data_IF_175898637894
#
_entry.id   IF_175898637894
#
_cell.length_a   1.000
_cell.length_b   1.000
_cell.length_c   1.000
_cell.angle_alpha   90.00
_cell.angle_beta   90.00
_cell.angle_gamma   90.00
#
_symmetry.space_group_name_H-M   'P 1'
#
loop_
_entity.id
_entity.type
_entity.pdbx_description
1 polymer ?
#
# COMPACT_ATOMS: atom_id res chain seq x y z
N UNK A 1 -40.14 15.80 25.80
CA UNK A 1 -39.27 16.34 25.10
C UNK A 1 -37.71 15.66 25.58
N UNK A 2 -36.96 15.12 24.79
CA UNK A 2 -35.63 15.29 24.50
C UNK A 2 -34.82 14.57 24.14
N UNK A 3 -34.75 14.04 22.46
CA UNK A 3 -33.79 13.30 22.06
C UNK A 3 -32.29 13.62 22.11
N UNK A 4 -31.37 12.83 22.78
CA UNK A 4 -30.45 13.34 22.92
C UNK A 4 -29.71 12.99 21.24
N UNK A 5 -29.48 13.40 20.15
CA UNK A 5 -28.97 12.92 18.94
C UNK A 5 -27.22 12.89 19.68
N UNK A 6 -26.54 11.39 19.68
CA UNK A 6 -25.02 11.44 19.57
C UNK A 6 -24.52 11.53 18.28
N UNK A 7 -24.21 12.78 18.29
CA UNK A 7 -22.99 12.43 16.43
C UNK A 7 -21.91 11.93 16.89
N UNK A 8 -21.44 10.33 16.78
CA UNK A 8 -20.01 10.19 16.98
C UNK A 8 -19.58 10.62 15.16
N UNK A 9 -18.46 11.33 15.25
CA UNK A 9 -17.67 11.86 13.96
C UNK A 9 -17.15 10.30 13.55
N UNK A 10 -17.36 9.59 12.79
CA UNK A 10 -16.54 8.41 11.86
C UNK A 10 -15.84 9.43 11.40
N UNK A 11 -14.62 9.62 11.54
CA UNK A 11 -13.46 10.21 10.90
C UNK A 11 -13.59 9.14 9.67
N UNK A 12 -13.68 9.50 8.23
CA UNK A 12 -13.69 8.93 7.16
C UNK A 12 -12.30 7.93 6.46
N UNK A 13 -12.87 6.98 6.00
CA UNK A 13 -11.75 5.90 4.76
C UNK A 13 -11.22 6.54 4.33
N UNK A 14 -10.22 6.62 4.13
CA UNK A 14 -9.35 7.75 2.92
C UNK A 14 -8.00 6.86 2.62
N UNK A 15 -7.72 5.67 3.31
CA UNK A 15 -7.21 4.88 3.12
C UNK A 15 -6.91 3.77 2.07
N UNK A 16 -7.43 4.35 0.62
CA UNK A 16 -7.73 3.49 -0.19
C UNK A 16 -6.44 3.46 -1.29
N UNK A 17 -6.38 2.40 -1.80
CA UNK A 17 -5.71 1.22 -2.79
C UNK A 17 -4.13 1.71 -3.23
N UNK A 18 -3.47 2.86 -3.26
CA UNK A 18 -2.03 3.05 -3.78
C UNK A 18 -1.24 2.58 -2.49
N UNK A 19 -1.52 2.89 -1.01
CA UNK A 19 -0.41 2.34 0.27
C UNK A 19 -0.21 0.52 -0.07
N UNK A 20 -1.31 0.09 -0.45
CA UNK A 20 -0.94 -1.52 -0.61
C UNK A 20 -0.19 -1.73 -1.54
N UNK A 21 -0.35 -1.03 -3.26
CA UNK A 21 0.65 -0.77 -4.29
C UNK A 21 1.97 -0.56 -3.93
N UNK A 22 2.41 0.53 -3.24
CA UNK A 22 3.44 0.81 -3.08
C UNK A 22 3.96 0.58 -1.87
N UNK A 23 3.78 -0.21 -0.75
CA UNK A 23 4.02 -1.02 0.24
C UNK A 23 4.26 -2.53 -0.48
N UNK A 24 3.93 -3.17 -1.73
CA UNK A 24 3.97 -4.36 -2.62
C UNK A 24 5.21 -3.68 -3.84
N UNK A 25 5.36 -2.48 -3.11
CA UNK A 25 6.63 -1.99 -4.51
C UNK A 25 7.79 -1.45 -3.28
N UNK A 26 7.99 -1.09 -2.78
CA UNK A 26 9.26 -0.79 -1.97
C UNK A 26 9.03 -1.95 -0.57
N UNK A 27 8.87 -2.91 -0.73
CA UNK A 27 9.44 -4.10 0.03
C UNK A 27 9.98 -5.15 -0.85
N UNK A 28 11.19 -4.62 -1.80
CA UNK A 28 12.72 -5.28 -2.20
C UNK A 28 13.39 -5.10 -0.76
N UNK A 29 13.46 -4.01 -0.33
CA UNK A 29 13.88 -3.44 0.90
C UNK A 29 13.33 -2.51 1.59
N UNK A 30 12.90 -2.82 2.73
CA UNK A 30 11.94 -1.84 3.06
C UNK A 30 12.99 -0.79 4.49
N UNK A 31 14.01 -1.53 4.33
CA UNK A 31 15.11 -0.67 5.20
C UNK A 31 16.32 -0.06 4.21
N UNK A 32 16.14 0.34 2.75
CA UNK A 32 17.09 0.77 2.03
C UNK A 32 16.25 2.10 1.87
N UNK A 33 17.49 3.09 2.22
CA UNK A 33 17.59 4.41 1.65
C UNK A 33 15.96 4.59 0.59
N UNK A 34 16.46 4.03 -0.28
CA UNK A 34 15.44 4.12 -1.73
C UNK A 34 14.25 3.50 -1.01
N UNK A 35 13.54 2.77 -0.62
CA UNK A 35 12.26 1.94 -0.15
C UNK A 35 11.58 3.18 0.56
N UNK A 36 12.41 3.60 1.20
CA UNK A 36 12.36 4.77 3.10
C UNK A 36 11.92 6.08 1.99
N UNK A 37 12.57 6.71 1.07
CA UNK A 37 12.41 7.70 0.07
C UNK A 37 11.14 7.85 -0.73
N UNK A 38 11.05 6.35 -1.46
CA UNK A 38 10.08 6.28 -2.09
C UNK A 38 8.71 5.95 -1.47
N UNK A 39 8.50 5.73 -0.12
CA UNK A 39 7.36 5.30 0.94
C UNK A 39 7.02 7.04 1.17
N UNK A 40 8.00 7.68 1.64
CA UNK A 40 7.64 9.13 2.23
C UNK A 40 7.38 10.17 0.87
N UNK A 41 7.54 9.90 -0.26
CA UNK A 41 7.22 10.56 -1.26
C UNK A 41 5.62 10.07 -1.21
N UNK A 42 5.54 8.64 -1.21
CA UNK A 42 4.27 8.64 -1.57
C UNK A 42 2.82 9.03 -0.52
N UNK A 43 3.85 9.26 0.70
CA UNK A 43 2.78 9.42 2.21
C UNK A 43 2.66 11.01 1.54
N UNK A 44 3.20 11.46 0.79
CA UNK A 44 3.50 13.44 0.69
C UNK A 44 2.33 13.28 -0.21
N UNK A 45 2.64 12.62 -1.37
CA UNK A 45 1.69 12.48 -2.54
C UNK A 45 0.27 11.99 -2.16
N UNK A 46 -0.15 11.20 -0.86
CA UNK A 46 -1.49 10.60 -1.00
C UNK A 46 -2.16 12.28 0.06
N UNK A 47 -0.99 12.51 1.03
CA UNK A 47 -1.52 13.51 2.08
C UNK A 47 -2.00 14.71 0.81
N UNK A 48 -1.07 15.00 0.34
CA UNK A 48 -1.25 15.90 -0.90
C UNK A 48 -2.88 16.04 -1.18
N UNK A 49 -2.95 14.25 -1.85
CA UNK A 49 -4.03 14.02 -3.28
C UNK A 49 -5.48 14.22 -2.34
N UNK A 50 -5.17 13.72 -0.61
CA UNK A 50 -6.24 14.05 0.39
C UNK A 50 -6.63 15.06 0.48
N UNK A 51 -5.90 16.30 0.12
CA UNK A 51 -6.40 17.68 0.91
C UNK A 51 -6.79 18.40 -0.44
N UNK A 52 -6.43 17.98 -1.60
CA UNK A 52 -7.19 18.63 -2.94
C UNK A 52 -8.18 17.92 -2.97
N UNK A 53 -8.66 16.96 -2.76
CA UNK A 53 -9.85 16.03 -2.86
C UNK A 53 -10.80 16.90 -1.68
N UNK A 54 -10.74 17.16 -0.61
CA UNK A 54 -11.63 17.49 0.41
C UNK A 54 -12.02 18.94 0.24
N UNK A 55 -13.43 18.85 -0.18
CA UNK A 55 -13.98 20.35 -0.41
C UNK A 55 -13.79 21.20 0.87
N UNK A 56 -13.67 20.67 2.42
CA UNK A 56 -13.91 21.32 3.16
C UNK A 56 -12.71 21.94 3.94
N UNK A 57 -11.56 21.33 3.32
CA UNK A 57 -10.24 21.77 3.51
C UNK A 57 -10.06 23.49 2.56
N UNK A 58 -9.68 24.37 3.87
CA UNK A 58 -9.33 26.17 3.57
C UNK A 58 -7.87 26.06 3.35
N UNK A 59 -7.21 25.66 4.10
CA UNK A 59 -5.94 25.66 4.18
C UNK A 59 -4.89 25.87 2.63
N UNK A 60 -4.11 26.35 2.35
CA UNK A 60 -3.05 26.81 1.49
C UNK A 60 -2.19 25.64 0.87
N UNK A 61 -2.15 25.22 -0.05
CA UNK A 61 -1.45 23.33 -0.29
C UNK A 61 -0.30 24.11 -0.09
N UNK A 62 0.36 24.96 -0.01
CA UNK A 62 1.78 25.31 -0.16
C UNK A 62 3.00 24.39 0.85
N UNK A 63 2.36 24.18 1.95
CA UNK A 63 3.21 22.94 3.08
C UNK A 63 2.75 21.72 2.20
N UNK A 64 2.34 21.57 1.54
CA UNK A 64 1.52 20.12 1.11
C UNK A 64 3.00 19.53 0.20
N UNK A 65 2.53 20.78 -0.29
CA UNK A 65 3.36 20.67 -1.91
C UNK A 65 4.73 21.22 -1.55
N UNK A 66 5.22 21.59 -0.19
CA UNK A 66 6.55 22.18 -0.26
C UNK A 66 7.42 20.49 0.55
N UNK A 67 6.57 19.50 1.20
CA UNK A 67 6.91 18.51 1.52
C UNK A 67 6.69 17.49 0.77
N UNK A 68 6.12 17.21 -0.37
CA UNK A 68 6.28 16.56 -1.37
C UNK A 68 7.46 16.46 -2.40
N UNK A 69 7.46 18.02 -2.71
CA UNK A 69 8.73 18.87 -3.48
C UNK A 69 10.19 17.98 -2.94
N UNK A 70 10.38 18.23 -1.04
CA UNK A 70 11.03 17.79 -0.62
C UNK A 70 11.41 16.29 -0.40
N UNK A 71 10.39 15.88 -0.18
CA UNK A 71 10.49 14.11 -0.36
C UNK A 71 11.26 13.35 -1.84
N UNK A 72 11.20 14.64 -2.85
CA UNK A 72 10.89 13.75 -4.14
C UNK A 72 12.96 14.45 -4.18
N UNK A 73 13.09 15.39 -3.44
CA UNK A 73 14.70 16.64 -4.16
C UNK A 73 15.08 15.66 -3.71
N UNK A 74 14.88 15.05 -2.37
CA UNK A 74 15.60 14.21 -1.60
C UNK A 74 16.02 12.82 -2.23
N UNK A 75 15.05 11.86 -2.43
CA UNK A 75 14.96 10.73 -3.17
C UNK A 75 15.68 11.10 -4.46
N UNK A 76 15.67 12.27 -5.37
CA UNK A 76 16.11 12.17 -6.49
C UNK A 76 18.13 12.73 -6.07
N UNK A 77 18.29 13.47 -5.80
CA UNK A 77 19.85 13.81 -5.42
C UNK A 77 20.45 12.25 -5.31
N UNK A 78 19.63 11.45 -4.56
CA UNK A 78 20.17 10.20 -4.25
C UNK A 78 20.51 9.33 -5.05
N UNK A 79 19.21 9.09 -5.87
CA UNK A 79 19.10 8.01 -6.84
C UNK A 79 19.46 7.89 -8.22
N UNK A 80 19.11 9.49 -8.65
CA UNK A 80 19.07 10.10 -10.02
C UNK A 80 20.13 9.23 -11.15
N UNK A 81 21.33 9.11 -10.23
CA UNK A 81 22.59 8.88 -11.52
C UNK A 81 23.49 7.54 -11.01
N UNK A 82 22.34 6.95 -9.74
CA UNK A 82 22.94 6.45 -9.34
C UNK A 82 21.93 4.86 -8.92
N UNK A 83 21.39 4.77 -9.62
CA UNK A 83 20.32 3.74 -9.38
C UNK A 83 20.30 2.43 -8.19
N UNK A 84 19.47 2.41 -7.43
CA UNK A 84 19.47 1.84 -6.68
C UNK A 84 19.78 0.01 -7.53
N UNK A 85 20.14 -1.00 -6.34
CA UNK A 85 20.24 -2.30 -6.99
C UNK A 85 19.25 -2.86 -7.75
N UNK A 86 18.26 -2.46 -7.28
CA UNK A 86 16.87 -3.18 -8.26
C UNK A 86 16.89 -2.71 -9.37
N UNK A 87 17.37 -1.67 -9.54
CA UNK A 87 17.08 -0.52 -10.89
C UNK A 87 18.36 -0.36 -11.76
N UNK A 88 19.38 -1.19 -11.01
CA UNK A 88 21.15 -0.60 -11.68
C UNK A 88 20.77 -0.93 -13.23
N UNK A 89 19.88 -2.10 -13.83
CA UNK A 89 19.52 -2.81 -15.28
C UNK A 89 18.86 -2.37 -15.92
N UNK A 90 18.08 -0.82 -14.93
CA UNK A 90 17.05 -0.24 -15.66
C UNK A 90 17.27 0.62 -16.89
N UNK A 91 17.04 0.12 -17.95
CA UNK A 91 17.78 1.70 -19.15
C UNK A 91 16.76 2.64 -19.06
N UNK A 92 15.83 2.86 -18.74
CA UNK A 92 14.82 3.49 -18.28
C UNK A 92 15.00 4.47 -16.77
N UNK A 93 15.96 4.13 -16.41
CA UNK A 93 15.79 4.98 -15.11
C UNK A 93 15.58 6.25 -15.00
N UNK A 94 16.64 7.13 -15.64
CA UNK A 94 17.22 8.34 -15.60
C UNK A 94 15.79 8.97 -16.41
N UNK A 95 15.34 8.50 -17.20
CA UNK A 95 13.67 8.62 -18.16
C UNK A 95 12.54 8.45 -17.24
N UNK A 96 12.97 7.85 -15.51
CA UNK A 96 11.85 7.81 -15.19
C UNK A 96 11.67 8.67 -13.68
N UNK A 97 12.90 9.16 -13.51
CA UNK A 97 13.36 9.97 -12.62
C UNK A 97 12.87 11.76 -13.32
N UNK A 98 13.34 11.73 -14.40
CA UNK A 98 13.17 13.14 -14.76
C UNK A 98 11.30 13.22 -14.69
N UNK A 99 10.82 12.31 -15.76
CA UNK A 99 9.35 12.28 -16.31
C UNK A 99 8.57 12.53 -14.63
N UNK A 100 9.31 11.82 -13.31
CA UNK A 100 8.16 12.70 -12.12
C UNK A 100 8.94 14.08 -11.65
N UNK A 101 10.03 14.31 -11.83
CA UNK A 101 10.01 15.68 -11.83
C UNK A 101 9.09 16.37 -12.56
N UNK A 102 9.03 16.38 -13.96
CA UNK A 102 8.25 17.34 -14.61
C UNK A 102 6.74 16.96 -14.56
N UNK A 103 6.80 16.23 -13.71
CA UNK A 103 4.82 15.69 -13.11
C UNK A 103 5.07 16.40 -12.24
N UNK A 104 5.67 16.72 -11.11
CA UNK A 104 5.81 17.45 -10.06
C UNK A 104 5.98 19.21 -10.04
N UNK A 105 6.36 19.45 -11.21
CA UNK A 105 6.60 20.89 -12.15
C UNK A 105 5.11 21.45 -12.17
N UNK A 106 4.46 20.55 -12.95
CA UNK A 106 2.92 20.11 -13.74
C UNK A 106 1.94 20.68 -12.11
N UNK A 107 2.11 19.82 -10.87
CA UNK A 107 1.00 19.68 -9.84
C UNK A 107 1.59 21.08 -8.95
N UNK A 108 2.47 21.70 -8.78
CA UNK A 108 2.87 22.95 -8.54
C UNK A 108 2.42 23.91 -9.65
N UNK A 109 2.37 24.03 -10.93
CA UNK A 109 1.63 25.15 -11.85
C UNK A 109 0.26 24.83 -11.18
N UNK A 110 0.37 23.90 -11.44
CA UNK A 110 -2.06 23.55 -11.18
C UNK A 110 -2.47 24.26 -9.23
N UNK A 111 -1.43 23.96 -8.51
CA UNK A 111 -1.80 24.53 -7.40
C UNK A 111 -1.68 25.99 -7.37
N UNK A 112 -0.65 26.82 -7.91
CA UNK A 112 0.06 28.08 -8.19
C UNK A 112 -1.38 28.74 -8.49
N UNK A 113 -1.96 27.87 -9.93
CA UNK A 113 -2.74 28.39 -10.72
C UNK A 113 -4.45 28.15 -10.03
N UNK A 114 -4.25 27.46 -8.91
CA UNK A 114 -6.05 27.82 -7.80
C UNK A 114 -6.77 26.45 -9.10
N UNK A 115 -6.17 25.92 -9.87
CA UNK A 115 -6.46 24.70 -10.34
C UNK A 115 -6.76 23.63 -9.97
N UNK A 116 -7.37 23.73 -8.46
CA UNK A 116 -7.80 22.31 -7.94
C UNK A 116 -7.91 20.74 -8.12
N UNK A 117 -8.38 21.00 -9.19
CA UNK A 117 -9.35 19.55 -10.26
C UNK A 117 -8.08 18.85 -10.73
N UNK A 118 -7.57 20.23 -11.51
CA UNK A 118 -6.40 20.03 -12.25
C UNK A 118 -5.30 18.89 -11.69
N UNK A 119 -4.73 19.33 -10.37
CA UNK A 119 -3.66 19.46 -9.23
C UNK A 119 -4.16 18.18 -8.80
N UNK A 120 -5.28 17.89 -8.20
CA UNK A 120 -5.63 16.54 -7.77
C UNK A 120 -5.58 15.42 -9.23
N UNK A 121 -6.05 15.16 -10.25
CA UNK A 121 -5.94 14.64 -10.90
C UNK A 121 -4.50 14.27 -11.65
N UNK A 122 -3.26 15.30 -11.78
CA UNK A 122 -1.94 15.32 -12.24
C UNK A 122 -1.46 14.35 -10.54
N UNK A 123 -1.83 14.62 -9.17
CA UNK A 123 -1.61 13.83 -8.66
C UNK A 123 -1.85 12.09 -8.40
N UNK A 124 -3.24 12.22 -9.23
CA UNK A 124 -3.91 10.24 -9.24
C UNK A 124 -2.87 10.22 -10.54
N UNK A 125 -2.25 10.91 -11.64
CA UNK A 125 -1.67 10.43 -12.50
C UNK A 125 0.27 9.90 -12.46
N UNK A 126 0.44 10.44 -11.50
CA UNK A 126 1.64 10.72 -11.23
C UNK A 126 1.95 9.31 -9.90
N UNK A 127 0.83 9.02 -8.96
CA UNK A 127 0.48 7.56 -8.37
C UNK A 127 0.60 6.47 -9.26
N UNK A 128 0.09 6.42 -10.03
CA UNK A 128 0.17 5.17 -11.31
C UNK A 128 1.24 5.14 -11.29
N UNK A 129 2.06 6.52 -12.25
CA UNK A 129 2.84 6.36 -12.81
C UNK A 129 4.16 5.58 -12.24
N UNK A 130 4.06 6.13 -10.89
CA UNK A 130 5.40 5.05 -9.44
C UNK A 130 5.28 4.00 -10.10
N UNK A 131 3.76 2.83 -10.26
CA UNK A 131 4.31 1.32 -10.54
C UNK A 131 5.05 1.04 -11.51
N UNK A 132 5.52 2.46 -12.43
CA UNK A 132 6.38 2.11 -13.56
C UNK A 132 8.17 1.75 -12.76
N UNK A 133 8.52 2.20 -12.02
CA UNK A 133 9.80 2.05 -11.50
C UNK A 133 10.12 0.58 -10.74
N UNK A 134 8.96 -0.02 -10.89
CA UNK A 134 9.52 -1.55 -10.60
C UNK A 134 8.89 -2.36 -10.90
N UNK A 135 8.59 -1.89 -12.37
CA UNK A 135 8.46 -2.98 -13.87
C UNK A 135 9.86 -3.50 -14.08
N UNK A 136 11.14 -3.46 -13.45
CA UNK A 136 12.30 -3.47 -13.96
C UNK A 136 12.78 -4.60 -12.58
N UNK A 137 12.31 -4.73 -11.61
CA UNK A 137 12.71 -5.50 -10.49
C UNK A 137 12.48 -7.10 -10.54
N UNK A 138 13.48 -8.05 -11.27
CA UNK A 138 12.93 -8.96 -11.06
C UNK A 138 12.40 -9.73 -9.57
N UNK A 139 11.18 -10.04 -10.01
CA UNK A 139 10.31 -10.73 -8.64
C UNK A 139 10.78 -12.07 -8.05
N UNK A 140 11.32 -12.72 -7.44
CA UNK A 140 11.57 -13.87 -6.64
C UNK A 140 9.94 -14.50 -7.10
N UNK A 141 9.67 -16.18 -6.93
CA UNK A 141 8.49 -17.15 -7.20
C UNK A 141 7.29 -16.64 -5.87
N UNK A 142 8.16 -16.40 -4.89
CA UNK A 142 7.64 -16.08 -3.88
C UNK A 142 6.75 -14.97 -3.62
N UNK A 143 7.52 -14.14 -4.23
CA UNK A 143 7.02 -12.35 -4.18
C UNK A 143 5.92 -12.72 -5.26
N UNK A 144 5.71 -13.05 -6.58
CA UNK A 144 5.16 -13.28 -6.99
C UNK A 144 3.49 -13.75 -6.31
N UNK A 145 3.84 -14.98 -5.72
CA UNK A 145 2.64 -15.50 -4.71
C UNK A 145 2.36 -14.46 -3.93
N UNK A 146 2.76 -13.77 -3.22
CA UNK A 146 2.53 -12.81 -2.20
C UNK A 146 1.75 -11.78 -2.95
N UNK A 147 1.68 -11.15 -4.25
CA UNK A 147 1.15 -10.09 -4.84
C UNK A 147 -0.44 -10.93 -5.11
N UNK A 148 -0.41 -11.88 -5.64
CA UNK A 148 -1.28 -13.11 -5.76
C UNK A 148 -2.68 -12.83 -4.54
N UNK A 149 -1.48 -13.17 -3.70
CA UNK A 149 -2.50 -12.90 -2.19
C UNK A 149 -2.88 -11.73 -1.45
N UNK A 150 -2.04 -10.49 -1.62
CA UNK A 150 -2.61 -9.28 -1.54
C UNK A 150 -3.44 -9.13 -2.44
N UNK A 151 -3.64 -9.53 -4.00
CA UNK A 151 -5.01 -9.09 -4.83
C UNK A 151 -6.40 -10.18 -3.90
N UNK A 152 -6.13 -10.83 -3.76
CA UNK A 152 -7.54 -11.81 -3.01
C UNK A 152 -7.58 -11.04 -1.74
N UNK A 153 -6.89 -10.43 -0.82
CA UNK A 153 -7.60 -9.88 0.23
C UNK A 153 -7.82 -8.62 -0.28
N UNK A 154 -7.62 -7.28 -0.84
CA UNK A 154 -8.40 -6.49 -1.77
C UNK A 154 -9.77 -7.02 -1.99
N UNK A 155 -9.88 -7.81 -2.83
CA UNK A 155 -11.21 -8.49 -3.34
C UNK A 155 -11.53 -9.17 -2.24
N UNK A 156 -11.34 -9.32 -1.28
CA UNK A 156 -11.88 -9.33 0.45
C UNK A 156 -12.89 -8.30 0.91
N UNK A 157 -11.89 -7.14 0.68
CA UNK A 157 -12.28 -5.84 1.77
C UNK A 157 -13.06 -5.09 0.82
N UNK A 158 -13.41 -5.78 -0.78
CA UNK A 158 -13.90 -4.65 -1.82
C UNK A 158 -15.71 -5.39 -1.68
N UNK A 159 -15.31 -6.96 -1.66
CA UNK A 159 -16.85 -7.66 -0.79
C UNK A 159 -17.16 -7.59 0.09
N UNK A 160 -16.51 -7.72 1.29
CA UNK A 160 -17.14 -7.42 2.40
C UNK A 160 -17.87 -5.35 2.48
N UNK A 161 -17.19 -4.41 1.87
CA UNK A 161 -17.98 -3.45 1.43
C UNK A 161 -18.92 -2.94 0.75
N UNK A 162 -19.24 -4.10 -0.18
CA UNK A 162 -20.05 -3.97 -0.67
C UNK A 162 -21.03 -5.36 -0.80
N UNK A 163 -20.92 -5.50 0.56
CA UNK A 163 -22.27 -6.65 0.79
C UNK A 163 -22.08 -7.70 0.44
N UNK A 164 -21.01 -7.89 -0.66
CA UNK A 164 -21.58 -9.35 -1.60
C UNK A 164 -20.32 -10.68 -1.10
N UNK A 165 -20.97 -11.21 -0.18
CA UNK A 165 -20.76 -12.07 1.15
C UNK A 165 -20.64 -13.46 0.46
N UNK A 166 -21.45 -13.97 -0.61
CA UNK A 166 -21.07 -14.83 -1.04
C UNK A 166 -20.32 -15.76 -1.62
N UNK A 167 -18.94 -14.76 -2.13
CA UNK A 167 -18.40 -15.12 -2.61
C UNK A 167 -16.70 -15.00 -1.87
N UNK A 168 -17.02 -14.51 -0.47
CA UNK A 168 -15.84 -14.44 0.35
C UNK A 168 -15.48 -15.21 1.01
N UNK A 169 -16.13 -16.68 1.03
CA UNK A 169 -15.83 -18.01 1.56
C UNK A 169 -14.24 -18.43 0.42
N UNK A 170 -14.83 -18.88 -0.71
CA UNK A 170 -13.93 -19.07 -1.85
C UNK A 170 -12.88 -18.24 -1.63
N UNK A 171 -12.93 -16.74 -1.34
CA UNK A 171 -11.44 -16.34 -1.41
C UNK A 171 -10.74 -16.74 0.00
N UNK A 172 -11.47 -16.89 1.14
CA UNK A 172 -10.99 -17.33 2.12
C UNK A 172 -9.58 -18.44 1.93
N UNK A 173 -10.94 -19.64 1.54
CA UNK A 173 -9.92 -20.71 1.61
C UNK A 173 -9.22 -20.91 0.18
N UNK A 174 -9.40 -20.24 -0.75
CA UNK A 174 -8.06 -19.98 -1.76
C UNK A 174 -6.46 -19.01 -0.80
N UNK A 175 -7.18 -17.61 -0.12
CA UNK A 175 -6.06 -17.42 0.67
C UNK A 175 -5.40 -18.52 1.47
N UNK A 176 -6.02 -19.50 2.43
CA UNK A 176 -5.76 -20.39 3.29
C UNK A 176 -5.16 -21.23 2.94
N UNK A 177 -5.43 -22.24 1.54
CA UNK A 177 -4.61 -22.90 0.61
C UNK A 177 -3.44 -22.29 0.42
N UNK A 178 -2.79 -21.19 0.19
CA UNK A 178 -2.18 -20.78 -0.59
C UNK A 178 -1.21 -20.55 0.77
N UNK A 179 -1.24 -20.24 1.90
CA UNK A 179 -0.63 -19.85 3.26
C UNK A 179 -0.25 -21.12 3.19
N UNK A 180 -1.11 -21.97 3.68
CA UNK A 180 -0.51 -24.05 3.72
C UNK A 180 0.44 -24.38 2.51
N UNK A 181 0.06 -23.51 1.59
CA UNK A 181 1.27 -24.52 0.90
C UNK A 181 2.89 -23.26 1.07
N UNK A 182 2.36 -22.33 0.91
CA UNK A 182 3.73 -21.79 2.05
C UNK A 182 4.56 -22.27 3.06
N UNK A 183 3.51 -22.72 3.72
CA UNK A 183 3.98 -23.19 5.13
C UNK A 183 5.24 -24.18 5.36
N UNK A 184 5.95 -25.23 4.60
CA UNK A 184 6.94 -25.72 4.38
C UNK A 184 8.08 -24.96 4.10
N UNK A 185 7.78 -23.97 3.36
CA UNK A 185 9.08 -22.64 3.16
C UNK A 185 8.99 -21.43 4.34
N UNK A 186 8.49 -21.79 5.40
CA UNK A 186 8.58 -20.89 6.28
C UNK A 186 10.14 -20.75 7.90
N UNK A 187 10.51 -20.21 7.87
CA UNK A 187 11.42 -20.51 8.64
C UNK A 187 10.83 -20.36 10.02
N UNK A 188 11.40 -20.73 11.30
CA UNK A 188 10.71 -20.61 13.21
C UNK A 188 10.26 -19.15 13.06
N UNK A 189 10.90 -18.10 13.08
CA UNK A 189 10.80 -16.79 13.28
C UNK A 189 9.53 -16.12 12.60
N UNK A 190 9.00 -17.10 11.43
CA UNK A 190 7.90 -16.44 10.81
C UNK A 190 6.79 -17.15 11.06
N UNK A 191 6.58 -18.71 11.89
CA UNK A 191 5.70 -19.14 12.45
C UNK A 191 4.57 -18.32 12.76
N UNK A 192 5.36 -17.38 14.20
CA UNK A 192 4.24 -16.59 15.14
C UNK A 192 3.32 -15.74 14.32
N UNK A 193 3.61 -14.69 13.22
CA UNK A 193 2.66 -14.33 12.14
C UNK A 193 2.48 -15.20 11.24
N UNK A 194 2.55 -16.30 11.12
CA UNK A 194 1.95 -17.42 10.18
C UNK A 194 1.05 -17.49 10.78
N UNK A 195 0.45 -17.86 11.97
CA UNK A 195 -0.51 -18.61 12.96
C UNK A 195 -1.34 -17.56 12.92
N UNK A 196 -1.01 -16.19 13.24
CA UNK A 196 -1.96 -15.08 13.52
C UNK A 196 -2.92 -14.37 11.84
N UNK A 197 -2.11 -15.45 11.13
CA UNK A 197 -2.81 -14.69 9.92
C UNK A 197 -4.11 -15.62 9.66
N UNK A 198 -3.85 -16.67 9.89
CA UNK A 198 -4.09 -17.98 9.41
C UNK A 198 -5.93 -17.69 11.00
N UNK A 199 -5.48 -17.47 12.24
CA UNK A 199 -6.45 -17.06 13.16
C UNK A 199 -7.39 -16.00 12.59
N UNK A 200 -6.93 -14.78 11.80
CA UNK A 200 -7.35 -13.83 11.68
C UNK A 200 -8.23 -14.10 10.42
N UNK A 201 -7.83 -15.25 9.54
CA UNK A 201 -8.97 -15.40 7.95
C UNK A 201 -10.16 -16.62 8.97
N UNK A 202 -9.80 -17.26 9.92
CA UNK A 202 -10.58 -17.91 10.33
C UNK A 202 -11.84 -17.20 11.07
N UNK A 203 -11.62 -15.87 11.77
CA UNK A 203 -12.43 -15.31 12.63
C UNK A 203 -13.14 -14.43 11.52
N UNK A 204 -12.71 -14.37 9.97
CA UNK A 204 -13.53 -13.90 9.20
C UNK A 204 -14.43 -14.80 8.51
N UNK A 205 -14.02 -16.43 8.52
CA UNK A 205 -15.18 -16.71 8.50
C UNK A 205 -15.92 -17.71 8.73
N UNK A 206 -15.48 -17.54 10.48
CA UNK A 206 -16.64 -17.89 11.38
C UNK A 206 -17.59 -16.30 11.53
N UNK A 207 -17.32 -15.50 11.18
CA UNK A 207 -18.26 -14.49 11.16
C UNK A 207 -19.05 -13.93 10.19
N UNK A 208 -18.92 -15.08 8.57
CA UNK A 208 -19.78 -14.56 7.76
C UNK A 208 -20.39 -15.53 8.29
N UNK A 209 -20.18 -16.98 9.03
CA UNK A 209 -21.59 -17.89 8.92
C UNK A 209 -22.54 -17.95 10.43
N UNK A 210 -22.12 -17.04 10.95
CA UNK A 210 -23.10 -16.52 12.11
C UNK A 210 -23.73 -15.12 11.72
N UNK A 211 -24.12 -14.28 10.32
CA UNK A 211 -24.67 -13.36 10.26
C UNK A 211 -24.25 -11.81 11.51
N UNK A 212 -22.92 -12.21 11.20
CA UNK A 212 -22.51 -10.77 12.35
C UNK A 212 -22.59 -9.14 10.94
N UNK A 213 -22.66 -8.42 11.95
CA UNK A 213 -22.78 -7.35 11.58
C UNK A 213 -22.20 -6.27 11.05
N UNK A 214 -22.38 -5.77 9.33
CA UNK A 214 -21.45 -5.67 8.66
C UNK A 214 -19.88 -4.45 9.04
N UNK A 215 -20.00 -4.29 10.00
CA UNK A 215 -19.08 -3.71 10.43
C UNK A 215 -18.24 -4.06 11.26
N UNK A 216 -17.91 -4.95 11.77
CA UNK A 216 -17.51 -6.19 12.44
C UNK A 216 -17.01 -6.64 11.36
N UNK A 217 -17.52 -7.27 10.45
CA UNK A 217 -16.88 -7.87 9.27
C UNK A 217 -15.91 -7.17 8.87
N UNK A 218 -16.27 -5.79 8.31
CA UNK A 218 -14.56 -5.14 7.63
C UNK A 218 -13.93 -4.92 8.71
N UNK A 219 -13.96 -5.03 10.01
CA UNK A 219 -12.89 -5.01 10.85
C UNK A 219 -11.76 -6.21 10.84
N UNK A 220 -12.61 -7.33 10.80
CA UNK A 220 -12.06 -8.41 11.13
C UNK A 220 -11.18 -8.71 9.22
N UNK A 221 -11.70 -8.60 8.09
CA UNK A 221 -11.09 -8.65 7.07
C UNK A 221 -10.08 -7.71 6.84
N UNK A 222 -10.05 -6.56 7.81
CA UNK A 222 -8.86 -5.36 7.74
C UNK A 222 -7.56 -5.88 8.48
N UNK A 223 -8.17 -6.58 10.21
CA UNK A 223 -7.25 -7.24 10.61
C UNK A 223 -6.43 -8.49 9.88
N UNK A 224 -7.31 -9.40 9.34
CA UNK A 224 -6.94 -10.31 9.00
C UNK A 224 -6.05 -9.79 7.50
N UNK A 225 -5.71 -8.64 6.84
CA UNK A 225 -4.92 -8.04 5.77
C UNK A 225 -3.84 -7.46 6.50
N UNK A 226 -4.01 -6.61 7.44
CA UNK A 226 -2.49 -6.40 8.72
C UNK A 226 -1.59 -7.49 9.07
N UNK A 227 -2.26 -8.80 9.40
CA UNK A 227 -1.90 -9.55 10.04
C UNK A 227 -0.84 -10.24 8.83
N UNK A 228 -1.70 -10.56 7.48
CA UNK A 228 -1.17 -11.03 6.12
C UNK A 228 0.45 -9.75 5.90
N UNK A 229 0.21 -8.52 6.14
CA UNK A 229 1.30 -7.88 5.91
C UNK A 229 2.32 -7.67 6.55
N UNK A 230 1.92 -8.59 7.82
CA UNK A 230 3.19 -8.55 9.19
C UNK A 230 3.64 -9.74 8.48
N UNK A 231 3.48 -10.76 8.25
CA UNK A 231 4.03 -12.33 7.95
C UNK A 231 4.93 -12.01 6.40
N UNK A 232 4.11 -11.66 5.62
CA UNK A 232 4.91 -10.97 4.62
C UNK A 232 6.28 -10.51 4.84
N UNK A 233 6.18 -8.88 5.39
CA UNK A 233 7.43 -8.77 6.40
C UNK A 233 8.26 -9.23 7.17
N UNK A 234 8.17 -10.05 8.02
CA UNK A 234 9.32 -10.87 7.94
C UNK A 234 9.54 -11.74 7.47
N UNK A 235 9.01 -12.35 6.16
CA UNK A 235 9.43 -13.47 4.60
C UNK A 235 10.22 -12.85 4.28
N UNK A 236 9.85 -11.89 3.43
CA UNK A 236 10.57 -10.77 3.15
C UNK A 236 12.41 -10.10 3.43
N UNK A 237 12.17 -9.68 4.96
CA UNK A 237 13.49 -9.68 5.94
C UNK A 237 14.45 -11.02 5.56
N UNK A 238 14.06 -12.01 5.15
CA UNK A 238 14.24 -13.45 5.53
C UNK A 238 15.19 -13.36 4.08
N UNK A 239 14.44 -13.20 3.03
CA UNK A 239 14.43 -13.87 1.63
C UNK A 239 16.14 -12.70 1.67
N UNK A 240 15.81 -11.35 1.76
CA UNK A 240 17.09 -10.47 1.37
C UNK A 240 18.25 -10.41 2.82
N UNK A 241 18.08 -11.03 3.97
CA UNK A 241 19.33 -11.58 5.08
C UNK A 241 19.42 -13.05 4.70
N UNK A 242 19.72 -13.49 3.72
CA UNK A 242 20.03 -14.98 3.35
C UNK A 242 21.25 -15.34 4.90
N UNK A 243 20.16 -16.56 5.78
CA UNK A 243 20.81 -16.06 7.16
C UNK A 243 22.71 -16.92 7.19
N UNK A 244 23.58 -16.08 7.25
CA UNK A 244 24.80 -16.28 7.01
C UNK A 244 25.01 -17.38 8.50
N UNK A 245 24.52 -18.47 8.27
CA UNK A 245 25.17 -19.71 9.17
C UNK A 245 26.72 -20.03 9.05
N UNK A 246 27.21 -19.91 10.28
CA UNK A 246 28.89 -20.44 10.12
C UNK A 246 28.56 -21.47 9.53
#
# INVERSE_FOLDING_TARGET
MALLAVFFGLATAGRTCDDTLMILLTSSDPKSEFSQGIRRFNQDLTALGTALKDPLHQGPFDSLLGRLLESWLALSNRFSFTPPEEARGDPNWIAKMQGTADRLGRIRAAIKAGQRQEAHDQVLELSVHLGTFFESVKMSESYRIFLRVADQFYRLEQQALRRSVADMPATIASITEFLRDLRPRLATDTLAPYARTLESLDAVSQALSTDTGSGTLDLLVQKARDQFLTLRSHLLMMEWFPSTKP
#
